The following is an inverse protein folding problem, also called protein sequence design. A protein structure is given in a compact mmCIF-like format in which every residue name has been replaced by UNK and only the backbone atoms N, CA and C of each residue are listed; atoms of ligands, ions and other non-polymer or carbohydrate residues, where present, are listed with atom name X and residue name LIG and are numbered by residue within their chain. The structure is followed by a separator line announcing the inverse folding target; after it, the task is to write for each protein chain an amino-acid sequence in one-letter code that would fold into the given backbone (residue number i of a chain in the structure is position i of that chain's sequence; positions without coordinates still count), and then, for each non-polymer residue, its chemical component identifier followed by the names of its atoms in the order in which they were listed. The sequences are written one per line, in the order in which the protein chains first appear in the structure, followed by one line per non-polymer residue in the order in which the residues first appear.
data_IF_923217458571
#
_entry.id   IF_923217458571
#
_cell.length_a   1.000
_cell.length_b   1.000
_cell.length_c   1.000
_cell.angle_alpha   90.00
_cell.angle_beta   90.00
_cell.angle_gamma   90.00
#
_symmetry.space_group_name_H-M   'P 1'
#
loop_
_entity.id
_entity.type
_entity.pdbx_description
1 polymer ?
#
# COMPACT_ATOMS: atom_id res chain seq x y z
N UNK A 1 9.59 19.76 -46.44
CA UNK A 1 9.62 21.09 -45.58
C UNK A 1 8.78 22.36 -46.05
N UNK A 2 7.76 22.44 -44.84
CA UNK A 2 7.10 23.76 -45.40
C UNK A 2 6.58 24.12 -44.01
N UNK A 3 7.19 25.69 -43.27
CA UNK A 3 7.42 25.78 -41.86
C UNK A 3 5.59 26.74 -42.27
N UNK A 4 4.85 26.47 -41.32
CA UNK A 4 3.69 27.52 -41.16
C UNK A 4 3.30 27.66 -39.63
N UNK A 5 3.79 28.79 -39.18
CA UNK A 5 3.87 29.67 -38.50
C UNK A 5 4.16 31.28 -38.73
N UNK A 6 3.11 31.69 -38.67
CA UNK A 6 3.35 33.22 -39.27
C UNK A 6 3.07 33.91 -37.92
N UNK A 7 3.83 34.93 -38.25
CA UNK A 7 3.86 36.09 -36.98
C UNK A 7 2.73 36.72 -37.45
N UNK A 8 2.43 37.67 -35.66
CA UNK A 8 1.49 38.81 -35.35
C UNK A 8 2.58 39.53 -34.97
N UNK A 9 2.36 40.84 -35.18
CA UNK A 9 3.19 41.94 -35.02
C UNK A 9 2.50 43.17 -33.83
N UNK A 10 3.64 43.99 -32.99
CA UNK A 10 3.19 45.19 -32.39
C UNK A 10 2.95 45.24 -31.45
N UNK A 11 4.04 46.14 -30.17
CA UNK A 11 3.90 47.01 -29.01
C UNK A 11 2.80 47.96 -28.85
N UNK A 12 2.96 47.96 -27.82
CA UNK A 12 2.50 49.22 -27.27
C UNK A 12 3.77 49.71 -25.61
N UNK A 13 4.43 50.93 -26.51
CA UNK A 13 5.12 51.71 -25.30
C UNK A 13 4.37 52.33 -24.30
N UNK A 14 4.24 52.64 -23.22
CA UNK A 14 4.13 54.17 -22.54
C UNK A 14 4.56 53.64 -20.61
N UNK A 15 5.71 54.56 -20.63
CA UNK A 15 6.00 54.47 -19.54
C UNK A 15 6.24 55.22 -18.36
N UNK A 16 6.00 55.51 -17.22
CA UNK A 16 6.89 56.81 -16.28
C UNK A 16 7.25 55.98 -14.90
N UNK A 17 8.41 56.25 -14.81
CA UNK A 17 9.18 56.07 -13.65
C UNK A 17 8.68 57.30 -12.75
N UNK A 18 9.01 57.02 -11.31
CA UNK A 18 9.47 57.51 -10.36
C UNK A 18 9.91 57.26 -8.94
N UNK A 19 11.11 57.09 -8.82
CA UNK A 19 12.02 57.53 -7.36
C UNK A 19 11.50 56.39 -6.20
N UNK A 20 12.85 56.14 -5.83
CA UNK A 20 13.20 55.41 -4.50
C UNK A 20 12.95 56.69 -3.50
N UNK A 21 13.17 56.06 -1.91
CA UNK A 21 14.14 55.87 -1.37
C UNK A 21 15.00 54.85 -0.18
N UNK A 22 16.12 55.05 0.15
CA UNK A 22 17.25 54.20 0.83
C UNK A 22 16.93 54.00 2.13
N UNK A 23 17.03 52.88 2.76
CA UNK A 23 17.77 52.40 3.82
C UNK A 23 17.12 51.21 4.88
N UNK A 24 18.38 50.21 5.30
CA UNK A 24 18.60 49.60 6.10
C UNK A 24 18.97 48.17 6.17
N UNK A 25 20.17 48.00 6.72
CA UNK A 25 21.08 46.83 6.54
C UNK A 25 20.56 45.76 7.28
N UNK A 26 21.52 44.68 7.41
CA UNK A 26 21.36 43.62 8.14
C UNK A 26 21.41 42.26 8.06
N UNK A 27 22.74 41.08 8.30
CA UNK A 27 22.60 39.57 8.32
C UNK A 27 22.85 38.51 7.00
N UNK A 28 24.11 39.10 6.46
CA UNK A 28 24.45 37.70 5.95
C UNK A 28 24.32 36.51 6.59
N UNK A 29 23.30 35.36 6.71
CA UNK A 29 23.60 33.58 7.62
C UNK A 29 24.47 32.97 6.72
N UNK A 30 25.56 33.52 6.79
CA UNK A 30 26.39 32.29 6.68
C UNK A 30 26.34 30.94 7.35
N UNK A 31 25.40 30.01 6.50
CA UNK A 31 24.98 28.30 7.02
C UNK A 31 26.24 27.47 6.83
N UNK A 32 26.90 27.26 7.55
CA UNK A 32 28.02 26.81 7.71
C UNK A 32 27.73 25.13 7.21
N UNK A 33 27.97 24.83 6.29
CA UNK A 33 28.06 23.09 5.95
C UNK A 33 28.47 22.06 7.05
N UNK A 34 27.55 21.43 7.74
CA UNK A 34 28.50 20.42 8.56
C UNK A 34 28.69 19.41 7.94
N UNK A 35 29.66 18.77 7.46
CA UNK A 35 30.61 17.92 6.97
C UNK A 35 30.17 16.63 7.66
N UNK A 36 29.61 15.63 7.46
CA UNK A 36 29.47 14.43 8.16
C UNK A 36 30.57 13.60 7.51
N UNK A 37 31.88 13.57 8.66
CA UNK A 37 32.75 12.35 8.38
C UNK A 37 32.22 11.11 8.78
N UNK A 38 31.81 10.17 7.89
CA UNK A 38 31.43 9.17 7.73
C UNK A 38 32.84 8.14 8.21
N UNK A 39 32.79 7.97 9.22
CA UNK A 39 33.80 6.59 9.61
C UNK A 39 33.48 5.61 9.27
N UNK A 40 34.26 5.32 8.09
CA UNK A 40 34.40 3.63 7.71
C UNK A 40 34.50 2.64 8.59
N UNK A 41 33.63 1.81 9.56
CA UNK A 41 34.23 0.62 10.12
C UNK A 41 34.23 -0.61 9.26
N UNK A 42 35.70 -1.02 9.31
CA UNK A 42 35.60 -2.41 8.61
C UNK A 42 34.57 -3.64 8.51
N UNK A 43 34.38 -4.06 7.13
CA UNK A 43 33.34 -5.11 7.20
C UNK A 43 34.43 -6.65 7.60
N UNK A 44 34.03 -7.42 8.67
CA UNK A 44 34.87 -8.36 9.83
C UNK A 44 33.77 -9.74 8.38
N UNK A 45 34.83 -10.53 7.55
CA UNK A 45 34.44 -11.33 6.51
C UNK A 45 34.31 -12.80 7.45
N UNK A 46 32.84 -13.65 7.54
CA UNK A 46 33.55 -14.95 8.16
C UNK A 46 33.28 -16.09 7.21
N UNK A 47 34.19 -16.61 6.85
CA UNK A 47 34.31 -17.80 5.88
C UNK A 47 33.19 -18.81 5.81
N UNK A 48 32.34 -18.89 4.54
CA UNK A 48 31.86 -19.86 4.37
C UNK A 48 32.13 -21.56 3.98
N UNK A 49 31.66 -22.26 4.54
CA UNK A 49 32.48 -24.25 4.52
C UNK A 49 30.80 -24.58 3.29
N UNK A 50 31.60 -25.07 2.81
CA UNK A 50 30.89 -25.72 1.21
C UNK A 50 30.60 -27.22 2.28
N UNK A 51 29.82 -28.39 1.47
CA UNK A 51 28.82 -28.84 2.06
C UNK A 51 29.73 -30.17 1.74
N UNK A 52 29.18 -31.14 2.69
CA UNK A 52 28.42 -32.78 2.59
C UNK A 52 29.44 -34.17 2.14
N UNK A 53 29.59 -35.09 2.87
CA UNK A 53 28.49 -36.04 2.42
C UNK A 53 27.97 -37.11 3.96
N UNK A 54 27.42 -38.24 3.31
CA UNK A 54 26.18 -38.75 4.18
C UNK A 54 27.07 -40.61 4.60
N UNK A 55 27.30 -40.80 5.89
CA UNK A 55 26.59 -42.50 5.91
C UNK A 55 25.19 -42.67 6.55
N UNK A 56 25.19 -44.41 6.77
CA UNK A 56 23.83 -44.54 6.81
C UNK A 56 24.70 -45.57 7.63
N UNK A 57 23.25 -46.59 8.57
CA UNK A 57 23.29 -47.51 9.45
C UNK A 57 24.00 -48.03 10.49
N UNK A 58 24.14 -48.43 11.74
CA UNK A 58 23.24 -49.73 11.89
C UNK A 58 22.30 -49.26 13.44
N UNK A 59 21.31 -50.12 13.66
CA UNK A 59 20.38 -50.91 14.66
C UNK A 59 21.29 -51.35 15.83
N UNK A 60 20.82 -51.55 16.94
CA UNK A 60 20.94 -52.47 18.51
C UNK A 60 20.04 -51.98 19.27
N UNK A 61 18.92 -52.41 20.08
CA UNK A 61 18.53 -53.02 21.00
C UNK A 61 18.08 -51.74 22.96
N UNK A 62 17.36 -52.84 22.81
CA UNK A 62 16.27 -52.05 24.21
C UNK A 62 17.03 -52.53 25.61
N UNK A 63 16.94 -52.56 26.91
CA UNK A 63 16.38 -53.28 27.86
C UNK A 63 15.07 -52.21 28.46
N UNK A 64 14.05 -53.08 28.48
CA UNK A 64 13.24 -52.60 29.95
C UNK A 64 13.16 -53.02 30.83
N UNK A 65 12.54 -51.99 32.01
CA UNK A 65 12.32 -52.51 33.51
C UNK A 65 11.14 -51.83 33.82
N UNK A 66 10.43 -52.51 34.37
CA UNK A 66 8.56 -52.58 34.46
C UNK A 66 8.46 -52.33 35.99
N UNK A 67 7.21 -51.56 36.36
CA UNK A 67 6.71 -51.46 37.43
C UNK A 67 6.84 -50.10 38.86
N UNK A 68 5.93 -49.77 39.11
CA UNK A 68 4.43 -50.01 39.15
C UNK A 68 3.74 -48.85 39.54
N UNK A 69 2.55 -49.12 39.55
CA UNK A 69 0.84 -48.45 39.30
C UNK A 69 0.54 -47.88 40.27
N UNK A 70 -0.09 -46.83 40.64
CA UNK A 70 -1.18 -46.38 41.16
C UNK A 70 -1.84 -45.10 40.28
N UNK A 71 -3.01 -45.26 41.03
CA UNK A 71 -4.51 -44.88 40.22
C UNK A 71 -4.90 -43.42 39.80
N UNK A 72 -5.99 -43.84 39.14
CA UNK A 72 -6.34 -42.35 38.24
C UNK A 72 -7.67 -41.77 39.48
N UNK A 73 -7.99 -40.86 39.08
CA UNK A 73 -9.01 -40.16 39.48
C UNK A 73 -9.43 -39.15 37.88
N UNK A 74 -10.37 -39.74 37.29
CA UNK A 74 -10.80 -38.76 35.96
C UNK A 74 -11.76 -37.78 36.24
N UNK A 75 -10.88 -36.47 35.45
CA UNK A 75 -11.79 -35.48 35.33
C UNK A 75 -12.38 -34.96 34.00
N UNK A 76 -13.88 -35.40 33.95
CA UNK A 76 -14.50 -35.40 32.98
C UNK A 76 -14.12 -34.50 32.11
N UNK A 77 -13.72 -34.51 30.75
CA UNK A 77 -13.59 -34.18 28.98
C UNK A 77 -14.64 -34.38 28.46
N UNK A 78 -15.47 -33.48 28.51
CA UNK A 78 -17.32 -33.31 27.76
C UNK A 78 -15.72 -33.36 26.19
N UNK A 79 -16.51 -34.54 25.79
CA UNK A 79 -15.86 -34.69 24.29
C UNK A 79 -17.03 -33.94 23.24
N UNK A 80 -16.62 -32.75 23.03
CA UNK A 80 -17.75 -32.20 22.19
C UNK A 80 -17.63 -33.09 21.00
N UNK A 81 -18.13 -33.61 20.55
CA UNK A 81 -19.24 -34.04 19.18
C UNK A 81 -18.36 -33.93 18.13
N UNK A 82 -17.59 -33.85 16.77
CA UNK A 82 -17.50 -33.11 15.63
C UNK A 82 -18.43 -32.84 15.19
N UNK A 83 -19.39 -32.18 15.12
CA UNK A 83 -20.50 -31.80 14.63
C UNK A 83 -20.29 -32.50 13.13
N UNK A 84 -20.84 -33.01 12.08
CA UNK A 84 -20.74 -33.13 10.79
C UNK A 84 -20.39 -32.10 9.85
N UNK A 85 -19.20 -31.89 9.78
CA UNK A 85 -18.99 -30.65 8.50
C UNK A 85 -20.42 -30.72 7.16
N UNK A 86 -21.21 -30.36 7.14
CA UNK A 86 -21.88 -30.56 6.01
C UNK A 86 -20.92 -29.74 5.09
N UNK A 87 -20.34 -30.33 3.92
CA UNK A 87 -19.80 -29.68 2.85
C UNK A 87 -20.68 -28.83 2.49
N UNK A 88 -20.51 -27.72 2.46
CA UNK A 88 -20.59 -26.42 2.07
C UNK A 88 -20.60 -26.37 0.46
N UNK A 89 -21.37 -26.87 -0.58
CA UNK A 89 -20.89 -26.51 -1.77
C UNK A 89 -20.92 -25.11 -1.87
N UNK A 90 -19.47 -25.37 -2.47
CA UNK A 90 -18.93 -24.08 -2.55
C UNK A 90 -19.63 -22.89 -4.13
N UNK A 91 -20.64 -22.97 -3.76
CA UNK A 91 -21.21 -21.70 -4.54
C UNK A 91 -20.35 -20.39 -4.30
N UNK A 92 -19.64 -20.05 -5.21
CA UNK A 92 -18.41 -18.80 -5.36
C UNK A 92 -20.12 -17.62 -5.56
N UNK A 93 -20.51 -16.82 -4.48
CA UNK A 93 -21.62 -15.76 -4.81
C UNK A 93 -21.65 -15.40 -6.20
N UNK A 94 -22.20 -15.45 -7.29
CA UNK A 94 -21.99 -14.78 -8.59
C UNK A 94 -22.53 -13.24 -8.69
N UNK A 95 -20.78 -13.18 -8.94
CA UNK A 95 -20.44 -11.43 -8.78
C UNK A 95 -20.62 -10.94 -9.94
N UNK A 96 -20.94 -9.82 -10.25
CA UNK A 96 -21.08 -9.13 -11.41
C UNK A 96 -19.73 -8.94 -11.94
N UNK A 97 -19.23 -9.77 -13.44
CA UNK A 97 -17.91 -9.42 -13.74
C UNK A 97 -17.68 -8.05 -14.60
N UNK A 98 -19.20 -7.21 -14.55
CA UNK A 98 -18.62 -5.86 -14.76
C UNK A 98 -17.92 -4.65 -13.64
N UNK A 99 -19.08 -5.38 -12.64
CA UNK A 99 -18.32 -4.76 -11.54
C UNK A 99 -17.11 -4.77 -11.02
N UNK A 100 -16.74 -5.41 -11.48
CA UNK A 100 -15.25 -6.11 -11.04
C UNK A 100 -14.04 -5.86 -11.59
N UNK A 101 -14.19 -4.64 -12.63
CA UNK A 101 -13.13 -4.02 -14.13
C UNK A 101 -13.21 -3.14 -13.07
N UNK A 102 -11.75 -3.31 -12.59
CA UNK A 102 -11.01 -2.18 -12.02
C UNK A 102 -10.96 -0.15 -12.95
N UNK A 103 -11.01 0.44 -12.66
CA UNK A 103 -11.28 1.60 -13.10
C UNK A 103 -9.45 1.48 -13.97
N UNK A 104 -9.40 1.92 -15.45
CA UNK A 104 -7.99 2.44 -15.90
C UNK A 104 -7.31 3.78 -15.12
N UNK A 105 -5.91 3.84 -14.77
CA UNK A 105 -5.07 5.12 -14.84
C UNK A 105 -4.67 5.38 -15.63
N UNK A 106 -4.66 6.54 -16.24
CA UNK A 106 -4.42 7.69 -16.93
C UNK A 106 -3.10 7.98 -17.35
N UNK A 107 -2.54 8.50 -18.42
CA UNK A 107 -1.37 9.00 -18.22
C UNK A 107 -1.08 9.89 -17.41
N UNK A 108 0.04 8.76 -16.48
CA UNK A 108 0.56 9.81 -15.26
C UNK A 108 1.30 10.64 -15.53
N UNK A 109 2.15 10.85 -16.57
CA UNK A 109 3.39 11.24 -17.14
C UNK A 109 2.87 11.83 -18.59
N UNK A 110 3.75 13.19 -18.58
CA UNK A 110 3.72 13.83 -19.67
C UNK A 110 3.51 12.91 -21.00
N UNK A 111 4.72 12.40 -20.74
CA UNK A 111 5.57 11.37 -21.89
C UNK A 111 4.21 10.36 -22.16
N UNK A 112 3.84 10.27 -21.06
CA UNK A 112 2.72 8.82 -21.05
C UNK A 112 0.81 9.77 -22.01
N UNK A 113 0.85 10.90 -21.97
CA UNK A 113 -0.06 11.69 -22.64
C UNK A 113 0.13 11.68 -24.18
N UNK A 114 1.45 12.71 -24.60
CA UNK A 114 1.85 12.79 -25.68
C UNK A 114 1.79 10.96 -26.35
N UNK A 115 2.09 9.94 -25.69
CA UNK A 115 2.36 8.46 -26.66
C UNK A 115 1.24 8.28 -26.64
N UNK A 116 0.05 8.56 -26.07
CA UNK A 116 -1.54 8.59 -26.30
C UNK A 116 -1.73 9.22 -27.57
N UNK A 117 -1.46 10.42 -27.78
CA UNK A 117 -1.83 11.20 -28.70
C UNK A 117 -1.33 10.76 -29.75
N UNK A 118 0.26 10.27 -29.65
CA UNK A 118 0.80 9.90 -30.97
C UNK A 118 0.55 8.49 -31.85
N UNK A 119 -0.06 7.57 -30.97
CA UNK A 119 -0.06 6.35 -30.88
C UNK A 119 -1.60 6.29 -31.73
N UNK A 120 -2.78 7.50 -31.08
CA UNK A 120 -3.97 7.53 -31.90
C UNK A 120 -3.91 7.97 -33.06
N UNK A 121 -2.79 9.22 -32.96
CA UNK A 121 -2.64 9.27 -34.75
C UNK A 121 -1.78 8.14 -35.77
N UNK A 122 -0.67 7.94 -35.05
CA UNK A 122 -0.07 6.38 -35.54
C UNK A 122 -1.03 5.14 -36.17
N UNK A 123 -1.94 4.99 -35.14
CA UNK A 123 -2.97 3.85 -35.26
C UNK A 123 -3.80 4.10 -36.44
N UNK A 124 -4.22 5.20 -36.74
CA UNK A 124 -4.85 5.70 -37.90
C UNK A 124 -3.90 5.15 -39.42
N UNK A 125 -2.88 5.12 -39.44
CA UNK A 125 -1.94 4.85 -40.13
C UNK A 125 -1.81 3.79 -40.56
N UNK A 126 -2.11 2.88 -39.76
CA UNK A 126 -2.00 1.38 -39.49
C UNK A 126 -0.39 0.63 -39.50
N UNK A 127 0.16 1.70 -38.75
CA UNK A 127 1.26 1.77 -38.62
C UNK A 127 1.22 0.33 -37.03
N UNK A 128 2.64 -0.35 -37.04
CA UNK A 128 2.79 -1.43 -36.09
C UNK A 128 3.16 -1.07 -34.42
N UNK A 129 2.43 -0.98 -33.50
CA UNK A 129 2.24 -0.21 -32.40
C UNK A 129 3.67 0.45 -31.60
N UNK A 130 4.89 -1.29 -31.84
CA UNK A 130 6.31 -1.50 -31.40
C UNK A 130 6.64 -0.50 -32.49
N UNK A 131 7.01 0.13 -33.16
CA UNK A 131 7.76 0.97 -33.94
C UNK A 131 7.26 2.40 -33.76
N UNK A 132 5.76 2.48 -33.41
CA UNK A 132 5.21 3.85 -33.18
C UNK A 132 5.36 4.67 -31.67
N UNK A 133 5.72 3.59 -30.69
CA UNK A 133 6.62 3.50 -29.48
C UNK A 133 7.83 4.36 -29.42
N UNK A 134 8.52 3.24 -30.87
CA UNK A 134 10.03 3.93 -30.99
C UNK A 134 9.81 4.98 -31.16
N UNK A 135 9.39 5.60 -32.30
CA UNK A 135 9.51 7.10 -33.16
C UNK A 135 8.95 8.02 -32.07
N UNK A 136 7.81 7.32 -31.31
CA UNK A 136 7.57 8.66 -30.33
C UNK A 136 8.41 8.82 -29.25
N UNK A 137 9.13 7.90 -29.05
CA UNK A 137 10.18 8.80 -27.91
C UNK A 137 11.50 8.99 -28.35
N UNK A 138 11.88 8.72 -29.66
CA UNK A 138 12.58 9.95 -30.31
C UNK A 138 12.06 11.24 -30.25
N UNK A 139 11.02 11.33 -30.81
CA UNK A 139 10.52 12.54 -31.09
C UNK A 139 10.51 13.40 -30.30
N UNK A 140 9.84 12.52 -28.67
CA UNK A 140 9.56 12.72 -27.34
C UNK A 140 11.06 13.70 -26.66
N UNK A 141 12.18 12.57 -26.96
CA UNK A 141 13.55 13.07 -26.35
C UNK A 141 13.80 14.80 -27.29
N UNK A 142 13.50 14.47 -28.66
CA UNK A 142 13.77 15.86 -29.30
C UNK A 142 13.11 16.98 -29.62
N UNK A 143 11.81 16.66 -28.26
CA UNK A 143 11.25 18.06 -27.97
C UNK A 143 11.64 18.96 -27.21
N UNK A 144 11.75 20.39 -27.40
CA UNK A 144 12.15 21.29 -26.29
C UNK A 144 11.03 21.49 -24.79
N UNK A 145 11.81 21.96 -23.65
CA UNK A 145 10.65 21.76 -22.88
C UNK A 145 9.31 22.52 -22.86
N UNK A 146 9.42 23.78 -23.70
CA UNK A 146 8.49 23.94 -23.80
C UNK A 146 7.38 23.57 -24.69
N UNK A 147 7.52 22.50 -25.57
CA UNK A 147 7.00 21.72 -26.39
C UNK A 147 6.46 20.47 -25.70
N UNK A 148 6.71 20.51 -24.47
CA UNK A 148 6.34 19.27 -23.29
C UNK A 148 5.43 19.82 -22.36
N UNK A 149 5.69 21.16 -21.94
CA UNK A 149 4.68 21.60 -20.56
C UNK A 149 3.20 21.59 -21.45
N UNK A 150 2.44 21.54 -22.38
CA UNK A 150 1.32 21.43 -22.18
C UNK A 150 1.08 20.41 -22.21
N UNK A 151 1.85 19.05 -22.36
CA UNK A 151 1.27 17.70 -21.93
C UNK A 151 1.51 17.35 -20.33
N UNK A 152 2.13 18.43 -19.40
CA UNK A 152 2.30 18.33 -18.15
C UNK A 152 0.98 19.04 -17.78
N UNK A 153 -0.14 20.00 -17.94
CA UNK A 153 -1.10 20.29 -17.58
C UNK A 153 -2.59 19.44 -17.22
N UNK A 154 -2.14 18.46 -18.78
CA UNK A 154 -3.82 17.43 -18.42
C UNK A 154 -3.51 16.29 -17.40
N UNK A 155 -2.36 15.96 -16.86
CA UNK A 155 -1.83 15.23 -15.62
C UNK A 155 -2.57 15.40 -14.24
N UNK A 156 -2.65 16.91 -14.10
CA UNK A 156 -3.34 17.06 -12.63
C UNK A 156 -4.87 16.44 -13.17
N UNK A 157 -5.55 17.31 -13.76
CA UNK A 157 -6.72 17.19 -14.18
C UNK A 157 -7.22 15.12 -14.29
N UNK A 158 -6.42 14.67 -15.12
CA UNK A 158 -7.08 13.54 -15.66
C UNK A 158 -6.80 12.34 -14.52
N UNK A 159 -6.01 12.61 -13.62
CA UNK A 159 -5.50 12.50 -12.18
C UNK A 159 -6.52 12.00 -11.28
N UNK A 160 -6.84 13.59 -11.00
CA UNK A 160 -8.34 14.34 -10.16
C UNK A 160 -9.94 12.93 -10.88
N UNK A 161 -9.70 13.38 -12.06
CA UNK A 161 -10.97 12.40 -12.68
C UNK A 161 -10.63 10.93 -12.98
N UNK A 162 -9.59 10.37 -12.39
CA UNK A 162 -9.07 9.03 -12.13
C UNK A 162 -9.45 9.00 -10.39
N UNK A 163 -9.35 9.80 -9.33
CA UNK A 163 -8.91 9.28 -8.76
C UNK A 163 -11.06 9.66 -8.56
N UNK A 164 -11.77 10.65 -8.69
CA UNK A 164 -13.30 10.73 -8.79
C UNK A 164 -14.05 9.48 -9.31
N UNK A 165 -13.48 8.80 -10.42
CA UNK A 165 -13.80 7.78 -11.13
C UNK A 165 -13.42 6.69 -10.51
N UNK A 166 -12.51 6.37 -9.91
CA UNK A 166 -11.65 5.26 -9.00
C UNK A 166 -12.61 5.31 -7.06
N UNK A 167 -12.90 6.51 -7.20
CA UNK A 167 -13.62 6.53 -5.70
C UNK A 167 -15.34 6.16 -6.19
N UNK A 168 -16.00 6.77 -7.42
CA UNK A 168 -17.73 5.98 -7.72
C UNK A 168 -17.51 4.66 -8.13
N UNK A 169 -16.50 4.38 -8.45
CA UNK A 169 -16.42 2.54 -8.41
C UNK A 169 -16.43 1.97 -7.52
N UNK A 170 -15.20 2.34 -6.42
CA UNK A 170 -15.26 1.62 -5.04
C UNK A 170 -16.71 1.65 -4.46
N UNK A 171 -17.04 3.04 -4.35
CA UNK A 171 -18.49 3.20 -3.64
C UNK A 171 -19.99 2.23 -4.18
N UNK A 172 -19.84 2.26 -5.21
CA UNK A 172 -20.78 1.51 -6.01
C UNK A 172 -20.63 -0.31 -5.84
N UNK A 173 -19.56 -1.09 -5.38
CA UNK A 173 -19.27 -2.09 -5.17
C UNK A 173 -20.00 -2.64 -3.95
N UNK A 174 -20.87 -3.98 -3.95
CA UNK A 174 -21.24 -4.42 -2.54
C UNK A 174 -20.24 -4.47 -1.74
N UNK A 175 -20.45 -5.47 -0.47
CA UNK A 175 -19.70 -5.50 0.47
C UNK A 175 -18.77 -7.09 -0.17
N UNK A 176 -17.45 -7.22 0.42
CA UNK A 176 -16.86 -8.39 -0.38
C UNK A 176 -16.55 -8.39 -1.65
N UNK A 177 -16.53 -7.61 -2.24
CA UNK A 177 -16.85 -7.48 -4.10
C UNK A 177 -14.67 -7.18 -3.90
N UNK A 178 -14.38 -6.41 -3.20
CA UNK A 178 -13.27 -6.10 -3.25
C UNK A 178 -12.06 -6.87 -2.85
N UNK A 179 -12.62 -7.71 -1.78
CA UNK A 179 -11.73 -8.94 -1.26
C UNK A 179 -11.53 -9.79 -2.55
N UNK A 180 -12.58 -9.93 -3.18
CA UNK A 180 -12.34 -11.16 -4.29
C UNK A 180 -11.52 -11.03 -5.31
N UNK A 181 -12.02 -9.68 -6.02
CA UNK A 181 -11.28 -8.83 -7.26
C UNK A 181 -9.58 -8.85 -6.59
N UNK A 182 -9.06 -8.76 -4.87
CA UNK A 182 -8.13 -8.73 -4.91
C UNK A 182 -7.34 -10.60 -4.71
N UNK A 183 -8.38 -11.46 -4.78
CA UNK A 183 -8.26 -13.00 -4.84
C UNK A 183 -7.72 -13.54 -6.22
N UNK A 184 -8.62 -12.64 -6.83
CA UNK A 184 -8.16 -13.04 -8.48
C UNK A 184 -7.15 -12.66 -9.13
N UNK A 185 -6.56 -11.01 -8.57
CA UNK A 185 -5.59 -10.48 -9.00
C UNK A 185 -4.55 -10.69 -8.52
N UNK A 186 -4.56 -11.44 -7.02
CA UNK A 186 -2.89 -12.05 -6.64
C UNK A 186 -2.88 -13.46 -7.56
N UNK A 187 -3.40 -14.01 -8.14
CA UNK A 187 -3.71 -15.47 -8.93
C UNK A 187 -3.30 -14.96 -9.81
N UNK A 188 -3.31 -13.73 -10.82
CA UNK A 188 -3.22 -13.12 -11.77
C UNK A 188 -1.29 -12.51 -11.54
N UNK A 189 -0.94 -12.51 -10.08
CA UNK A 189 0.39 -11.98 -9.76
C UNK A 189 0.35 -10.43 -9.95
N UNK A 190 -1.32 -9.47 -10.00
CA UNK A 190 -1.33 -8.01 -9.82
C UNK A 190 -1.33 -7.85 -8.46
N UNK A 191 -1.07 -6.48 -8.73
CA UNK A 191 -1.05 -5.77 -6.99
C UNK A 191 -2.34 -5.53 -6.82
N UNK A 192 -2.94 -5.85 -5.08
CA UNK A 192 -4.13 -5.60 -4.34
C UNK A 192 -4.53 -4.47 -4.32
N UNK A 193 -6.26 -4.02 -4.94
CA UNK A 193 -6.91 -2.89 -4.94
C UNK A 193 -6.56 -2.03 -3.42
N UNK A 194 -6.41 -1.34 -2.86
CA UNK A 194 -6.64 -0.64 -1.61
C UNK A 194 -8.17 0.06 -1.98
N UNK A 195 -8.13 0.74 -0.51
CA UNK A 195 -9.43 2.07 -0.26
C UNK A 195 -8.57 3.41 -1.25
N UNK A 196 -9.61 3.91 -1.27
CA UNK A 196 -9.48 4.97 -1.71
C UNK A 196 -8.68 5.85 -0.71
N UNK A 197 -8.17 7.11 -0.79
CA UNK A 197 -7.55 7.87 -0.06
C UNK A 197 -8.63 9.05 0.88
N UNK A 198 -9.67 8.85 0.24
CA UNK A 198 -10.84 9.90 0.37
C UNK A 198 -11.59 9.06 1.62
N UNK A 199 -11.80 7.78 1.44
CA UNK A 199 -12.73 7.24 2.28
C UNK A 199 -11.77 6.47 3.47
N UNK A 200 -12.18 7.08 4.68
CA UNK A 200 -11.60 6.69 5.76
C UNK A 200 -11.79 5.58 6.06
N UNK A 201 -10.53 5.21 6.76
CA UNK A 201 -10.56 3.60 7.67
C UNK A 201 -11.52 3.42 8.30
N UNK A 202 -12.51 2.19 8.56
CA UNK A 202 -13.30 2.29 9.61
C UNK A 202 -12.08 2.29 11.40
N UNK A 203 -12.83 2.47 12.29
CA UNK A 203 -11.78 2.38 13.34
C UNK A 203 -12.08 1.36 14.22
N UNK A 204 -10.94 0.34 14.65
CA UNK A 204 -10.35 -0.81 15.38
C UNK A 204 -11.33 -1.28 16.20
N UNK A 205 -10.79 -2.42 16.10
CA UNK A 205 -11.87 -3.18 17.71
C UNK A 205 -11.04 -2.65 19.24
N UNK A 206 -12.11 -3.10 19.80
CA UNK A 206 -11.08 -2.79 21.12
C UNK A 206 -9.96 -3.59 21.80
N UNK A 207 -9.40 -4.82 20.86
CA UNK A 207 -8.08 -4.98 21.30
C UNK A 207 -7.41 -4.19 20.55
N UNK A 208 -7.39 -3.41 19.55
CA UNK A 208 -6.55 -2.61 18.85
C UNK A 208 -5.63 -1.54 20.17
N UNK A 209 -6.87 -1.03 20.79
CA UNK A 209 -7.58 0.12 21.72
C UNK A 209 -6.14 -0.59 22.78
N UNK A 210 -6.06 -1.67 23.29
CA UNK A 210 -5.80 -2.32 24.46
C UNK A 210 -3.88 -2.59 23.76
N UNK A 211 -4.13 -2.86 22.57
CA UNK A 211 -2.81 -3.03 22.09
C UNK A 211 -1.62 -2.03 22.05
N UNK A 212 -2.56 -0.91 21.63
CA UNK A 212 -1.83 0.61 21.69
C UNK A 212 -1.43 0.66 23.41
N UNK A 213 -2.17 0.23 24.27
CA UNK A 213 -1.80 0.63 25.62
C UNK A 213 -0.61 0.25 26.00
N UNK A 214 -0.95 -1.40 25.44
CA UNK A 214 0.36 -2.57 26.18
C UNK A 214 1.16 -1.97 25.61
N UNK A 215 1.72 -1.51 24.56
CA UNK A 215 2.57 -0.91 23.69
C UNK A 215 3.50 0.21 24.48
N UNK A 216 2.58 0.88 24.89
CA UNK A 216 3.06 2.29 25.23
C UNK A 216 3.40 1.65 27.21
N UNK A 217 2.62 0.69 27.58
CA UNK A 217 3.31 0.11 29.57
C UNK A 217 3.94 -0.84 29.30
N UNK A 218 4.19 -1.61 28.51
CA UNK A 218 5.46 -2.33 28.23
C UNK A 218 6.98 -2.29 27.87
N UNK A 219 7.82 -2.07 27.72
CA UNK A 219 8.99 -2.02 27.70
C UNK A 219 9.38 -3.06 26.45
N UNK A 220 9.91 -2.41 25.08
CA UNK A 220 9.53 -3.26 24.18
C UNK A 220 10.91 -3.64 23.39
N UNK A 221 12.22 -3.05 24.72
CA UNK A 221 13.46 -3.02 24.17
C UNK A 221 14.04 -4.03 23.67
N UNK A 222 13.65 -5.16 24.40
CA UNK A 222 14.48 -6.56 24.04
C UNK A 222 13.38 -7.45 23.06
N UNK A 223 12.14 -7.35 23.10
CA UNK A 223 11.12 -7.98 22.45
C UNK A 223 10.95 -7.76 20.95
N UNK A 224 11.22 -8.74 20.26
CA UNK A 224 10.89 -8.12 18.69
C UNK A 224 9.19 -7.96 18.68
N UNK A 225 8.94 -7.04 17.58
CA UNK A 225 7.29 -6.47 17.54
C UNK A 225 6.50 -7.86 17.18
N UNK A 226 6.80 -9.40 16.53
CA UNK A 226 5.97 -10.16 16.37
C UNK A 226 5.61 -11.21 17.85
N UNK A 227 6.95 -10.93 18.29
CA UNK A 227 6.82 -11.59 19.98
C UNK A 227 6.36 -10.54 21.06
N UNK A 228 6.10 -9.30 20.97
CA UNK A 228 5.84 -8.33 21.80
C UNK A 228 3.70 -8.31 21.21
N UNK A 229 3.65 -8.34 20.02
CA UNK A 229 1.68 -9.09 19.63
C UNK A 229 1.42 -10.37 19.51
N UNK A 230 2.40 -11.05 19.91
CA UNK A 230 2.39 -12.59 20.38
C UNK A 230 1.65 -12.38 22.11
N UNK A 231 2.34 -11.99 22.62
CA UNK A 231 2.06 -11.63 24.03
C UNK A 231 1.34 -11.40 24.66
N UNK A 232 0.70 -9.92 23.79
CA UNK A 232 -0.53 -8.98 24.10
C UNK A 232 -1.66 -9.74 23.64
N UNK A 233 -1.41 -10.65 22.68
CA UNK A 233 -2.85 -11.26 22.25
C UNK A 233 -2.53 -12.34 23.58
N UNK A 234 -1.83 -12.76 24.18
CA UNK A 234 -2.02 -14.04 24.95
C UNK A 234 -2.31 -13.07 26.51
N UNK A 235 -2.14 -11.64 26.90
CA UNK A 235 -2.22 -11.23 27.69
C UNK A 235 -4.24 -10.47 27.49
N UNK A 236 -4.71 -10.40 26.15
CA UNK A 236 -5.72 -10.01 25.75
C UNK A 236 -6.39 -10.89 26.31
N UNK A 237 -6.36 -12.44 26.34
CA UNK A 237 -6.87 -13.61 26.02
C UNK A 237 -7.06 -13.84 27.61
N UNK A 238 -6.16 -13.67 28.65
CA UNK A 238 -6.48 -13.49 30.20
C UNK A 238 -7.02 -12.77 30.90
N UNK A 239 -7.39 -11.34 30.27
CA UNK A 239 -7.82 -10.25 30.51
C UNK A 239 -9.21 -10.53 31.33
N UNK A 240 -9.78 -9.87 32.46
CA UNK A 240 -11.26 -10.12 32.81
C UNK A 240 -12.36 -10.13 32.03
N UNK A 241 -13.30 -10.40 32.05
CA UNK A 241 -14.72 -9.88 30.90
C UNK A 241 -14.91 -8.26 30.97
N UNK A 242 -15.24 -7.75 32.50
CA UNK A 242 -15.23 -6.61 32.50
C UNK A 242 -13.92 -5.46 31.90
N UNK A 243 -12.79 -5.70 31.88
CA UNK A 243 -11.83 -4.87 31.64
C UNK A 243 -11.60 -5.29 29.92
N UNK A 244 -12.12 -6.04 29.40
CA UNK A 244 -12.43 -5.99 27.72
C UNK A 244 -13.76 -5.48 27.48
N UNK A 245 -14.40 -5.15 28.47
CA UNK A 245 -16.00 -4.69 28.08
C UNK A 245 -15.51 -3.24 28.03
N UNK A 246 -14.48 -2.47 29.03
CA UNK A 246 -14.21 -1.21 28.57
C UNK A 246 -13.66 -0.91 27.14
N UNK A 247 -12.93 -1.72 26.89
CA UNK A 247 -12.15 -1.39 25.45
C UNK A 247 -13.12 -1.69 23.81
N UNK A 248 -14.41 -2.67 23.95
CA UNK A 248 -15.28 -3.09 23.65
C UNK A 248 -15.95 -1.69 23.46
N UNK A 249 -16.37 -1.29 24.28
CA UNK A 249 -17.35 0.01 24.67
C UNK A 249 -16.43 0.97 24.04
N UNK A 250 -15.46 1.44 24.08
CA UNK A 250 -14.48 2.48 23.92
C UNK A 250 -14.60 2.14 22.09
N UNK A 251 -14.56 1.16 21.74
CA UNK A 251 -14.53 0.64 20.47
C UNK A 251 -15.86 1.13 19.72
N UNK A 252 -16.79 0.23 20.51
CA UNK A 252 -18.19 0.60 19.67
C UNK A 252 -18.75 2.35 19.81
N UNK A 253 -18.08 3.14 20.86
CA UNK A 253 -18.78 4.70 20.53
C UNK A 253 -18.22 5.43 19.23
N UNK A 254 -16.19 5.46 19.31
CA UNK A 254 -15.75 5.68 18.13
C UNK A 254 -16.28 5.14 17.04
N UNK A 255 -16.85 3.36 16.76
CA UNK A 255 -18.05 2.72 15.51
C UNK A 255 -18.56 3.87 15.39
N UNK A 256 -19.45 4.18 16.01
CA UNK A 256 -20.82 5.11 16.12
C UNK A 256 -20.59 5.97 15.48
N UNK A 257 -19.52 7.60 16.18
CA UNK A 257 -19.42 8.43 16.15
C UNK A 257 -18.83 8.82 14.67
N UNK A 258 -17.55 7.44 14.24
CA UNK A 258 -17.09 7.53 12.54
C UNK A 258 -18.42 7.45 11.86
N UNK A 259 -19.85 6.24 12.05
CA UNK A 259 -20.77 6.42 11.21
C UNK A 259 -21.53 7.61 10.87
N UNK A 260 -21.52 7.88 12.33
CA UNK A 260 -22.18 9.20 12.20
C UNK A 260 -21.48 10.59 11.90
N UNK A 261 -20.03 10.91 11.28
CA UNK A 261 -19.65 11.24 10.96
C UNK A 261 -19.03 11.39 9.56
N UNK A 262 -19.48 9.98 8.93
CA UNK A 262 -19.26 9.49 7.77
C UNK A 262 -20.19 8.48 7.29
N UNK A 263 -20.98 8.93 7.05
CA UNK A 263 -22.64 8.35 6.34
C UNK A 263 -22.17 7.29 4.97
N UNK A 264 -21.19 8.03 4.25
CA UNK A 264 -21.53 7.61 2.85
C UNK A 264 -20.01 6.45 2.70
N UNK A 265 -19.70 5.67 3.62
CA UNK A 265 -18.13 4.87 3.39
C UNK A 265 -19.02 3.18 4.12
#
# INVERSE_FOLDING_TARGET
MMSLLSAKFALRLAGTRLTRPLAGPVFSRTTAISLRTFLTTASVHLPTTKAKPKVKAKDVDKPKAKGTSAKKVPAVKKKITPTERVKKVNVKPKFDRKLMVVPKRHGTTAYAVFTKEYMANGLQNKIPVRDLIKTASKEWNALSDAQKQPYSVPIQANKEAFEKRYDQWFRSLPPGYVRQINIQRKERGKHLIRRPKSMKTPPHNGFIYFYSEYRQTTPSDDVSLPQLSKNAGAAWRALPVEEKEKYNHRARVIREDFFKTHPST
#
